data_IF_815631744528
#
_entry.id   IF_815631744528
#
_cell.length_a   1.000
_cell.length_b   1.000
_cell.length_c   1.000
_cell.angle_alpha   90.00
_cell.angle_beta   90.00
_cell.angle_gamma   90.00
#
_symmetry.space_group_name_H-M   'P 1'
#
loop_
_entity.id
_entity.type
_entity.pdbx_description
1 polymer ?
#
# COMPACT_ATOMS: atom_id res chain seq x y z
N UNK A 1 -6.08 11.59 -8.78
CA UNK A 1 -7.44 10.54 -8.20
C UNK A 1 -7.95 11.35 -7.36
N UNK A 2 -8.61 12.04 -7.27
CA UNK A 2 -9.61 12.65 -6.18
C UNK A 2 -10.73 12.06 -5.41
N UNK A 3 -9.74 11.82 -4.27
CA UNK A 3 -10.46 11.34 -3.14
C UNK A 3 -11.53 12.08 -2.63
N UNK A 4 -12.74 11.99 -2.09
CA UNK A 4 -13.77 12.87 -2.08
C UNK A 4 -13.49 13.24 -0.68
N UNK A 5 -13.75 14.75 -0.74
CA UNK A 5 -13.43 16.06 0.57
C UNK A 5 -14.27 15.32 1.65
N UNK A 6 -15.11 14.65 2.05
CA UNK A 6 -15.79 13.87 3.23
C UNK A 6 -14.18 12.84 3.76
N UNK A 7 -13.54 12.11 2.97
CA UNK A 7 -13.01 11.22 3.41
C UNK A 7 -11.29 11.75 3.71
N UNK A 8 -11.17 13.09 3.86
CA UNK A 8 -9.74 13.45 4.10
C UNK A 8 -9.90 14.12 5.39
N UNK A 9 -10.48 13.41 6.17
CA UNK A 9 -10.05 13.10 7.68
C UNK A 9 -9.23 12.17 8.32
N UNK A 10 -8.56 12.10 9.36
CA UNK A 10 -7.48 11.38 9.75
C UNK A 10 -8.06 10.21 10.03
N UNK A 11 -9.33 9.54 10.72
CA UNK A 11 -10.39 8.14 10.11
C UNK A 11 -10.89 8.07 8.90
N UNK A 12 -10.85 8.52 8.01
CA UNK A 12 -10.94 7.95 6.20
C UNK A 12 -10.16 7.71 6.13
N UNK A 13 -9.04 8.53 5.62
CA UNK A 13 -7.71 8.07 5.56
C UNK A 13 -7.03 6.88 6.27
N UNK A 14 -7.07 7.40 7.28
CA UNK A 14 -6.88 5.71 8.13
C UNK A 14 -7.47 4.40 7.92
N UNK A 15 -8.87 4.76 7.76
CA UNK A 15 -10.05 3.51 7.03
C UNK A 15 -9.55 2.74 5.67
N UNK A 16 -9.29 3.88 4.63
CA UNK A 16 -9.17 3.72 3.67
C UNK A 16 -7.36 2.60 3.30
N UNK A 17 -6.59 3.54 4.22
CA UNK A 17 -5.25 2.71 4.45
C UNK A 17 -5.44 0.93 4.98
N UNK A 18 -6.18 0.92 5.88
CA UNK A 18 -6.64 -0.17 6.49
C UNK A 18 -6.91 -1.13 5.55
N UNK A 19 -7.36 -0.89 4.07
CA UNK A 19 -7.96 -2.13 2.82
C UNK A 19 -6.60 -2.57 2.45
N UNK A 20 -5.37 -1.53 2.74
CA UNK A 20 -3.71 -2.21 2.28
C UNK A 20 -3.51 -2.91 3.43
N UNK A 21 -3.52 -3.07 4.62
CA UNK A 21 -2.45 -2.79 5.82
C UNK A 21 -2.58 -2.26 6.84
N UNK A 22 -1.95 -2.10 8.11
CA UNK A 22 -1.93 -1.36 9.28
C UNK A 22 -1.55 0.22 8.71
N UNK A 23 -2.10 0.95 9.08
CA UNK A 23 -1.24 2.48 9.00
C UNK A 23 -0.87 2.82 10.06
N UNK A 24 0.84 3.17 9.94
CA UNK A 24 1.15 3.75 10.21
C UNK A 24 1.50 5.17 10.62
N UNK A 25 1.41 5.90 9.57
CA UNK A 25 1.73 7.65 9.53
C UNK A 25 1.11 8.17 8.54
N UNK A 26 0.62 9.38 8.31
CA UNK A 26 0.14 10.18 7.03
C UNK A 26 1.05 11.10 7.14
N UNK A 27 1.13 11.42 5.51
CA UNK A 27 2.58 12.22 5.22
C UNK A 27 1.65 13.83 5.49
N UNK A 28 3.10 14.93 5.80
CA UNK A 28 2.64 16.08 6.46
C UNK A 28 1.46 16.83 5.26
N UNK A 29 1.57 16.65 4.30
CA UNK A 29 0.63 17.39 3.68
C UNK A 29 -0.51 16.53 2.74
N UNK A 30 -0.38 15.77 3.24
CA UNK A 30 -1.95 15.11 3.58
C UNK A 30 -2.53 15.41 4.65
N UNK A 31 -1.79 15.43 5.86
CA UNK A 31 -2.21 15.46 7.13
C UNK A 31 -3.10 17.55 7.19
N UNK A 32 -1.55 18.43 6.61
CA UNK A 32 -2.37 19.67 6.36
C UNK A 32 -3.64 20.25 5.70
N UNK A 33 -3.82 19.33 4.56
CA UNK A 33 -4.77 19.23 3.50
C UNK A 33 -4.27 20.33 2.48
N UNK A 34 -3.08 20.61 2.57
CA UNK A 34 -2.16 21.85 1.32
C UNK A 34 -2.66 20.83 -0.09
N UNK A 35 -2.61 19.49 -0.20
CA UNK A 35 -2.48 18.70 -1.20
C UNK A 35 -3.61 17.63 -1.42
N UNK A 36 -4.61 18.41 -2.39
CA UNK A 36 -5.33 17.05 -1.93
C UNK A 36 -6.09 16.57 -3.47
N UNK A 37 -4.94 16.02 -4.24
CA UNK A 37 -4.82 15.57 -5.76
C UNK A 37 -4.57 13.58 -5.29
N UNK A 38 -4.27 13.41 -3.96
CA UNK A 38 -4.12 12.31 -3.48
C UNK A 38 -3.74 12.44 -1.74
N UNK A 39 -3.73 11.06 -1.10
CA UNK A 39 -3.54 11.11 0.41
C UNK A 39 -2.09 10.39 0.26
N UNK A 40 -1.47 10.45 1.04
CA UNK A 40 -0.20 9.76 0.88
C UNK A 40 -0.33 8.81 2.87
N UNK A 41 0.04 7.51 2.97
CA UNK A 41 0.23 7.25 4.03
C UNK A 41 1.10 6.24 4.06
N UNK A 42 2.04 5.81 5.28
CA UNK A 42 2.80 5.11 5.43
C UNK A 42 1.96 3.33 5.97
N UNK A 43 2.20 2.60 5.53
CA UNK A 43 1.46 1.22 5.82
C UNK A 43 2.51 -0.09 5.75
N UNK A 44 2.46 -0.32 7.32
CA UNK A 44 2.54 -1.53 7.47
C UNK A 44 1.98 -3.36 6.55
N UNK A 45 3.10 -3.54 6.34
CA UNK A 45 2.45 -5.32 5.16
C UNK A 45 3.05 -6.48 5.64
N UNK A 46 2.66 -7.30 5.09
CA UNK A 46 3.74 -8.09 5.22
C UNK A 46 3.98 -8.74 4.11
N UNK A 47 4.94 -9.85 3.66
CA UNK A 47 5.75 -10.06 3.04
C UNK A 47 4.63 -11.03 2.04
N UNK A 48 3.70 -11.41 2.56
CA UNK A 48 2.47 -11.99 2.13
C UNK A 48 0.56 -11.32 1.86
N UNK A 49 1.19 -9.78 2.06
CA UNK A 49 0.08 -9.12 1.74
C UNK A 49 -0.02 -8.94 0.09
N UNK A 50 -1.83 -8.79 -0.42
CA UNK A 50 -1.91 -8.97 -1.99
C UNK A 50 -1.44 -7.58 -2.20
N UNK A 51 -1.23 -6.44 -1.67
CA UNK A 51 -0.94 -4.99 -2.47
C UNK A 51 -1.45 -4.99 -3.32
N UNK A 52 -3.09 -4.49 -3.20
CA UNK A 52 -4.35 -3.97 -4.51
C UNK A 52 -3.58 -2.81 -5.04
N UNK A 53 -4.15 -3.02 -6.45
CA UNK A 53 -3.80 -1.44 -6.98
C UNK A 53 -4.94 -0.84 -6.74
N UNK A 54 -6.28 -1.43 -6.27
CA UNK A 54 -7.47 -0.76 -6.44
C UNK A 54 -8.20 -1.29 -4.83
N UNK A 55 -8.43 -0.33 -4.35
CA UNK A 55 -9.78 -0.57 -2.73
C UNK A 55 -10.93 0.59 -3.55
N UNK A 56 -12.21 -0.25 -2.61
CA UNK A 56 -13.26 0.46 -2.46
C UNK A 56 -13.71 1.10 -1.62
N UNK A 57 -14.70 2.43 -1.80
CA UNK A 57 -15.04 3.63 -0.35
C UNK A 57 -16.38 3.34 -0.73
N UNK A 58 -17.46 3.54 0.20
CA UNK A 58 -18.76 3.98 -0.10
C UNK A 58 -18.83 4.80 0.60
N UNK A 59 -19.84 6.57 0.13
CA UNK A 59 -20.15 7.18 0.01
C UNK A 59 -21.68 7.28 -0.36
N UNK A 60 -22.80 7.31 1.11
CA UNK A 60 -24.17 7.57 0.65
C UNK A 60 -24.93 6.10 -0.01
N UNK A 61 -23.97 5.06 0.07
CA UNK A 61 -24.37 4.21 -0.34
C UNK A 61 -23.71 3.50 -1.84
N UNK A 62 -23.26 4.31 -2.39
CA UNK A 62 -22.29 3.97 -3.27
C UNK A 62 -21.12 3.88 -3.13
N UNK A 63 -20.55 2.49 -3.79
CA UNK A 63 -19.17 2.01 -4.09
C UNK A 63 -18.73 2.82 -4.91
N UNK A 64 -17.32 2.92 -4.57
CA UNK A 64 -16.73 3.94 -5.72
C UNK A 64 -15.39 3.34 -5.78
N UNK A 65 -14.19 2.80 -6.84
CA UNK A 65 -13.17 2.10 -6.99
C UNK A 65 -12.28 3.65 -6.76
N UNK A 66 -11.29 3.37 -6.18
CA UNK A 66 -9.89 4.38 -5.54
C UNK A 66 -8.64 3.56 -5.30
N UNK A 67 -7.75 4.08 -6.54
CA UNK A 67 -6.47 2.94 -7.04
C UNK A 67 -5.43 3.58 -6.31
N UNK A 68 -4.58 2.67 -5.98
CA UNK A 68 -3.46 2.70 -5.20
C UNK A 68 -2.26 2.41 -5.94
N UNK A 69 -1.74 3.79 -5.44
CA UNK A 69 0.37 3.25 -5.93
C UNK A 69 0.84 3.37 -4.89
N UNK A 70 1.59 2.83 -4.53
CA UNK A 70 3.12 2.28 -4.45
C UNK A 70 4.02 3.04 -4.97
N UNK A 71 5.11 3.79 -3.53
CA UNK A 71 6.55 3.96 -4.31
C UNK A 71 7.81 2.75 -4.40
N UNK A 72 7.31 2.00 -3.49
CA UNK A 72 8.01 1.03 -3.54
C UNK A 72 7.17 -0.62 -3.39
N UNK A 73 7.10 -1.71 -4.39
CA UNK A 73 6.39 -2.61 -4.33
C UNK A 73 7.57 -3.68 -4.58
N UNK A 74 7.60 -4.33 -3.25
CA UNK A 74 9.02 -5.70 -3.12
C UNK A 74 8.27 -7.15 -4.53
N UNK A 75 8.87 -7.54 -4.94
CA UNK A 75 8.90 -8.49 -5.27
C UNK A 75 9.44 -9.63 -4.46
N UNK A 76 8.66 -10.87 -3.93
CA UNK A 76 9.01 -11.64 -3.66
C UNK A 76 10.27 -12.56 -4.11
N UNK A 77 11.05 -13.23 -3.66
CA UNK A 77 11.55 -14.21 -4.02
C UNK A 77 11.21 -15.59 -4.00
N UNK A 78 11.21 -16.31 -5.47
CA UNK A 78 10.01 -17.63 -5.42
C UNK A 78 11.08 -18.87 -4.44
N UNK A 79 12.28 -18.41 -4.42
CA UNK A 79 12.58 -19.88 -4.17
C UNK A 79 12.28 -19.58 -2.09
N UNK A 80 12.55 -19.18 -1.67
CA UNK A 80 12.44 -18.51 -0.06
C UNK A 80 11.83 -17.86 0.66
N UNK A 81 11.05 -16.82 -0.40
CA UNK A 81 10.11 -15.92 0.26
C UNK A 81 10.21 -14.45 0.93
N UNK A 82 11.65 -14.00 0.51
CA UNK A 82 12.38 -12.87 1.22
C UNK A 82 11.70 -12.24 -0.15
N UNK A 83 11.86 -10.59 0.54
CA UNK A 83 11.68 -8.91 -0.49
C UNK A 83 12.95 -8.70 -0.39
N UNK A 84 13.97 -9.10 0.07
CA UNK A 84 15.34 -8.28 0.18
C UNK A 84 16.10 -8.53 -1.19
N UNK A 85 16.09 -9.92 -1.60
CA UNK A 85 16.64 -10.04 -3.33
C UNK A 85 15.80 -10.90 -4.07
N UNK A 86 16.33 -10.31 -5.83
CA UNK A 86 15.47 -11.51 -6.46
C UNK A 86 15.80 -13.02 -6.36
N UNK A 87 15.35 -13.82 -6.82
CA UNK A 87 14.73 -15.60 -7.17
C UNK A 87 16.78 -15.58 -7.43
N UNK A 88 16.99 -15.12 -8.67
CA UNK A 88 18.54 -15.40 -8.77
C UNK A 88 19.75 -14.93 -7.88
N UNK A 89 19.72 -13.93 -6.60
CA UNK A 89 20.67 -13.75 -5.48
C UNK A 89 20.04 -14.50 -4.40
N UNK A 90 19.32 -15.40 -4.77
CA UNK A 90 18.78 -16.33 -3.67
C UNK A 90 19.88 -17.08 -2.64
N UNK A 91 20.14 -16.75 -1.39
CA UNK A 91 20.79 -17.88 -1.14
C UNK A 91 20.85 -19.42 -0.73
N UNK A 92 19.02 -19.27 -1.00
CA UNK A 92 18.75 -20.93 -0.75
C UNK A 92 18.70 -21.52 -2.32
N UNK A 93 19.17 -20.49 -3.53
CA UNK A 93 19.34 -20.91 -4.22
C UNK A 93 20.51 -22.49 -4.48
N UNK A 94 19.43 -24.05 -5.10
CA UNK A 94 20.46 -25.09 -5.55
C UNK A 94 21.54 -24.65 -6.57
N UNK A 95 21.28 -24.05 -7.37
CA UNK A 95 22.19 -24.03 -8.69
C UNK A 95 23.56 -23.28 -7.83
N UNK A 96 24.00 -22.29 -6.69
CA UNK A 96 24.83 -21.66 -6.49
C UNK A 96 25.75 -22.35 -5.13
N UNK A 97 25.22 -23.52 -5.33
CA UNK A 97 26.60 -24.69 -4.43
C UNK A 97 27.76 -25.44 -5.68
N UNK A 98 28.36 -24.79 -6.04
CA UNK A 98 29.44 -24.76 -6.63
C UNK A 98 30.47 -25.02 -6.07
#
# INVERSE_FOLDING_TARGET
>A
MNLPLSLWTLEGISKLASCVGVPIAVDALTTSKTRLTFARVCVQVTSNSPLPEEIFYSVDGKSSPLCVQYDWKPERCTQCGSIMHPPILCPKDPVLKT
#
